data_IF_624497739205
#
_entry.id   IF_624497739205
#
_cell.length_a   1.000
_cell.length_b   1.000
_cell.length_c   1.000
_cell.angle_alpha   90.00
_cell.angle_beta   90.00
_cell.angle_gamma   90.00
#
_symmetry.space_group_name_H-M   'P 1'
#
loop_
_entity.id
_entity.type
_entity.pdbx_description
1 polymer ?
#
# COMPACT_ATOMS: atom_id res chain seq x y z
N UNK A 1 -17.46 -3.16 -15.01
CA UNK A 1 -15.96 -3.41 -14.97
C UNK A 1 -15.07 -2.42 -14.15
N UNK A 2 -14.04 -3.35 -13.44
CA UNK A 2 -13.74 -2.03 -12.01
C UNK A 2 -12.53 -1.06 -12.78
N UNK A 3 -11.63 -1.67 -13.67
CA UNK A 3 -11.04 -0.72 -14.75
C UNK A 3 -11.41 0.28 -15.45
N UNK A 4 -12.59 1.01 -14.78
CA UNK A 4 -13.23 2.37 -15.16
C UNK A 4 -12.38 3.67 -15.35
N UNK A 5 -11.82 4.00 -14.52
CA UNK A 5 -11.01 4.84 -14.05
C UNK A 5 -9.45 5.22 -14.65
N UNK A 6 -9.04 6.67 -14.74
CA UNK A 6 -7.41 6.28 -15.61
C UNK A 6 -6.59 5.87 -14.11
N UNK A 7 -7.27 6.47 -13.22
CA UNK A 7 -6.11 5.75 -12.09
C UNK A 7 -6.36 4.37 -11.46
N UNK A 8 -7.26 3.61 -12.04
CA UNK A 8 -7.51 2.13 -11.78
C UNK A 8 -6.71 1.43 -12.39
N UNK A 9 -6.81 1.84 -13.73
CA UNK A 9 -6.05 1.46 -14.87
C UNK A 9 -4.46 2.07 -14.45
N UNK A 10 -4.05 2.38 -14.11
CA UNK A 10 -2.46 2.80 -13.63
C UNK A 10 -1.93 2.13 -12.92
N UNK A 11 -2.97 2.11 -11.36
CA UNK A 11 -3.03 1.22 -10.27
C UNK A 11 -2.55 -0.33 -10.69
N UNK A 12 -3.47 -0.94 -11.72
CA UNK A 12 -3.10 -2.05 -12.70
C UNK A 12 -2.03 -2.31 -12.65
N UNK A 13 -1.53 -1.48 -13.91
CA UNK A 13 -0.25 -1.57 -14.17
C UNK A 13 0.96 -1.32 -14.11
N UNK A 14 0.78 -0.65 -12.91
CA UNK A 14 2.23 -0.70 -11.60
C UNK A 14 1.87 -2.14 -10.68
N UNK A 15 1.30 -2.40 -10.59
CA UNK A 15 0.67 -4.03 -9.78
C UNK A 15 1.04 -4.82 -10.38
N UNK A 16 0.93 -4.89 -12.05
CA UNK A 16 1.21 -6.59 -12.73
C UNK A 16 2.66 -6.24 -13.01
N UNK A 17 3.62 -5.16 -13.14
CA UNK A 17 4.44 -4.72 -13.58
C UNK A 17 5.69 -5.68 -12.18
N UNK A 18 5.00 -4.55 -11.36
CA UNK A 18 5.62 -4.88 -9.69
C UNK A 18 5.55 -6.29 -9.45
N UNK A 19 4.36 -6.61 -9.40
CA UNK A 19 4.71 -8.63 -9.27
C UNK A 19 5.23 -9.53 -10.53
N UNK A 20 5.28 -9.21 -11.41
CA UNK A 20 6.11 -9.85 -12.48
C UNK A 20 7.32 -9.61 -12.20
N UNK A 21 7.94 -8.56 -11.93
CA UNK A 21 9.94 -8.30 -11.53
C UNK A 21 9.52 -8.81 -10.15
N UNK A 22 8.92 -9.13 -9.15
CA UNK A 22 9.30 -9.79 -7.92
C UNK A 22 8.89 -11.21 -8.23
N UNK A 23 8.16 -11.80 -9.01
CA UNK A 23 7.88 -13.28 -9.00
C UNK A 23 9.24 -13.60 -9.84
N UNK A 24 10.12 -13.41 -11.16
CA UNK A 24 11.07 -13.34 -11.83
C UNK A 24 12.05 -13.32 -10.54
N UNK A 25 12.25 -11.85 -10.02
CA UNK A 25 13.21 -12.03 -8.87
C UNK A 25 13.34 -13.50 -7.77
N UNK A 26 11.98 -13.71 -7.02
CA UNK A 26 12.15 -14.48 -6.26
C UNK A 26 12.37 -16.11 -6.71
N UNK A 27 11.73 -16.49 -8.16
CA UNK A 27 12.22 -17.95 -8.28
C UNK A 27 13.68 -18.00 -9.53
N UNK A 28 14.34 -16.72 -9.53
CA UNK A 28 15.65 -16.86 -10.45
C UNK A 28 16.92 -17.23 -9.30
N UNK A 29 17.79 -17.88 -9.74
CA UNK A 29 19.12 -18.20 -9.08
C UNK A 29 20.10 -17.06 -9.26
N UNK A 30 19.60 -15.48 -9.52
CA UNK A 30 20.83 -14.50 -9.91
C UNK A 30 20.61 -13.26 -9.07
N UNK A 31 20.81 -13.37 -7.66
CA UNK A 31 20.47 -12.34 -6.58
C UNK A 31 21.83 -12.23 -6.15
N UNK A 32 22.97 -13.22 -6.64
CA UNK A 32 24.37 -12.80 -6.30
C UNK A 32 24.94 -13.24 -7.17
N UNK A 33 25.96 -12.95 -8.19
CA UNK A 33 26.59 -13.85 -9.12
C UNK A 33 27.96 -13.56 -9.13
N UNK A 34 28.97 -14.07 -9.67
CA UNK A 34 30.47 -14.06 -9.74
C UNK A 34 30.59 -13.12 -11.27
N UNK A 35 31.38 -12.34 -11.07
CA UNK A 35 31.79 -10.95 -12.09
C UNK A 35 32.38 -11.67 -13.67
N UNK A 36 32.49 -13.44 -13.37
CA UNK A 36 33.37 -13.95 -14.87
C UNK A 36 34.80 -13.37 -15.02
N UNK A 37 35.80 -12.65 -13.86
CA UNK A 37 37.00 -12.47 -14.00
C UNK A 37 38.00 -13.53 -13.21
N UNK A 38 37.41 -14.71 -12.73
CA UNK A 38 38.12 -16.21 -12.17
C UNK A 38 37.78 -16.96 -13.17
N UNK A 39 39.09 -17.94 -13.59
CA UNK A 39 38.62 -18.49 -14.99
C UNK A 39 37.71 -19.88 -13.81
N UNK A 40 38.22 -20.46 -12.42
CA UNK A 40 37.16 -21.29 -11.73
C UNK A 40 36.82 -20.90 -10.51
N UNK A 41 36.17 -19.99 -10.65
CA UNK A 41 35.16 -19.35 -9.35
C UNK A 41 34.88 -20.63 -8.76
N UNK A 42 34.81 -20.90 -7.37
CA UNK A 42 34.47 -21.72 -6.87
C UNK A 42 32.31 -21.40 -6.72
N UNK A 43 32.29 -20.24 -6.15
CA UNK A 43 30.56 -20.26 -6.68
C UNK A 43 30.35 -19.31 -7.93
N UNK A 44 29.42 -19.64 -8.39
CA UNK A 44 29.02 -18.69 -9.39
C UNK A 44 27.64 -18.05 -9.71
N UNK A 45 26.44 -18.37 -9.19
CA UNK A 45 25.86 -17.67 -8.67
C UNK A 45 24.31 -18.14 -7.65
N UNK A 46 23.93 -17.48 -7.01
CA UNK A 46 23.02 -17.34 -5.76
C UNK A 46 21.24 -16.81 -6.29
N UNK A 47 20.50 -17.58 -6.03
CA UNK A 47 19.32 -17.02 -5.66
C UNK A 47 18.48 -17.56 -4.04
N UNK A 48 17.66 -16.86 -4.07
CA UNK A 48 16.71 -17.19 -2.92
C UNK A 48 16.74 -18.41 -2.19
N UNK A 49 16.26 -19.67 -3.21
CA UNK A 49 16.22 -20.78 -3.61
C UNK A 49 17.30 -21.57 -4.02
N UNK A 50 18.02 -21.45 -4.75
CA UNK A 50 19.31 -22.69 -5.46
C UNK A 50 20.60 -21.55 -5.68
N UNK A 51 21.31 -22.33 -5.36
CA UNK A 51 22.64 -21.81 -5.35
C UNK A 51 23.45 -22.67 -6.24
N UNK A 52 24.87 -22.63 -7.47
CA UNK A 52 25.36 -23.04 -7.91
C UNK A 52 26.82 -23.09 -8.02
N UNK A 53 27.86 -24.40 -7.36
CA UNK A 53 28.73 -24.21 -7.17
C UNK A 53 29.82 -25.11 -8.30
N UNK A 54 30.86 -24.78 -8.15
CA UNK A 54 32.18 -25.18 -9.52
C UNK A 54 33.24 -25.57 -8.19
N UNK A 55 33.21 -27.72 -8.54
CA UNK A 55 33.96 -27.70 -7.17
C UNK A 55 34.66 -27.51 -6.07
N UNK A 56 33.61 -26.53 -5.76
CA UNK A 56 33.37 -25.80 -4.15
C UNK A 56 33.79 -27.32 -2.91
N UNK A 57 34.67 -26.93 -2.11
CA UNK A 57 34.73 -28.02 -1.05
C UNK A 57 34.94 -26.83 0.23
N UNK A 58 34.16 -27.33 1.03
CA UNK A 58 34.59 -26.41 2.10
C UNK A 58 35.66 -26.64 3.10
N UNK A 59 36.51 -25.22 3.46
CA UNK A 59 37.88 -25.26 4.15
C UNK A 59 37.15 -25.38 5.81
N UNK A 60 36.72 -25.20 6.17
CA UNK A 60 36.37 -25.67 7.85
C UNK A 60 36.09 -26.81 8.12
N UNK A 61 35.87 -28.01 7.21
CA UNK A 61 35.51 -29.22 7.17
C UNK A 61 35.69 -29.60 6.23
N UNK A 62 37.11 -30.58 6.49
CA UNK A 62 37.85 -31.05 4.97
C UNK A 62 36.78 -32.89 4.99
N UNK A 63 35.65 -32.21 4.59
CA UNK A 63 34.80 -33.66 3.84
C UNK A 63 35.33 -33.68 2.76
N UNK A 64 35.65 -34.93 1.68
CA UNK A 64 35.94 -35.58 0.49
C UNK A 64 34.95 -35.06 -0.23
N UNK A 65 33.69 -34.71 0.17
CA UNK A 65 32.84 -34.31 -0.83
C UNK A 65 33.10 -32.96 -1.71
N UNK A 66 32.86 -32.79 -3.33
CA UNK A 66 32.65 -31.78 -3.68
C UNK A 66 31.63 -31.20 -4.29
N UNK A 67 31.20 -30.37 -4.21
CA UNK A 67 29.86 -29.73 -4.36
C UNK A 67 29.78 -28.76 -6.00
N UNK A 68 28.89 -29.66 -7.18
CA UNK A 68 28.79 -28.93 -8.41
C UNK A 68 27.97 -28.86 -8.82
N UNK A 69 27.44 -27.71 -9.80
CA UNK A 69 26.38 -27.57 -10.24
C UNK A 69 25.39 -27.17 -8.94
N UNK A 70 24.12 -26.52 -9.89
CA UNK A 70 23.27 -25.86 -9.20
C UNK A 70 22.25 -26.66 -8.37
N UNK A 71 21.73 -26.60 -7.31
CA UNK A 71 20.82 -27.44 -6.63
C UNK A 71 20.33 -26.37 -5.83
N UNK A 72 19.20 -26.99 -4.99
CA UNK A 72 17.91 -26.44 -4.06
C UNK A 72 18.76 -26.09 -2.41
N UNK A 73 18.36 -25.11 -2.06
CA UNK A 73 19.74 -24.01 -0.72
C UNK A 73 19.29 -25.45 0.37
N UNK A 74 18.14 -26.09 0.41
CA UNK A 74 17.85 -26.86 1.12
C UNK A 74 17.55 -28.61 0.82
N UNK A 75 18.80 -28.79 0.24
CA UNK A 75 18.99 -30.20 -0.82
C UNK A 75 19.84 -30.89 0.70
N UNK A 76 19.63 -32.23 0.73
CA UNK A 76 20.08 -32.91 2.41
C UNK A 76 21.62 -32.93 1.69
N UNK A 77 22.42 -33.03 0.74
CA UNK A 77 23.59 -32.92 0.37
C UNK A 77 24.46 -31.39 1.56
N UNK A 78 23.77 -30.78 0.93
CA UNK A 78 23.78 -29.36 1.95
C UNK A 78 23.45 -29.09 3.21
N UNK A 79 23.18 -29.92 3.72
CA UNK A 79 22.98 -29.76 5.35
C UNK A 79 23.98 -30.00 6.06
N UNK A 80 24.78 -30.65 5.65
CA UNK A 80 26.40 -30.40 6.40
C UNK A 80 27.19 -29.06 5.96
N UNK A 81 26.61 -28.33 4.91
CA UNK A 81 26.84 -26.56 4.60
C UNK A 81 26.18 -25.57 4.99
N UNK A 82 25.03 -25.80 5.67
CA UNK A 82 23.56 -25.28 5.93
C UNK A 82 23.93 -23.83 6.83
N UNK A 83 24.76 -24.15 8.14
CA UNK A 83 25.11 -22.96 8.92
C UNK A 83 26.27 -22.01 8.10
N UNK A 84 26.83 -22.25 7.25
CA UNK A 84 27.55 -21.21 6.46
C UNK A 84 26.54 -20.63 5.21
N UNK A 85 26.10 -21.85 4.13
CA UNK A 85 24.95 -21.12 3.27
C UNK A 85 23.77 -20.67 3.29
N UNK A 86 23.27 -20.82 4.57
CA UNK A 86 22.52 -19.66 5.29
C UNK A 86 22.57 -19.20 6.52
N UNK A 87 22.97 -18.39 6.73
CA UNK A 87 22.85 -17.51 8.03
C UNK A 87 22.32 -16.47 8.01
N UNK A 88 21.88 -16.37 9.43
CA UNK A 88 20.47 -15.74 10.15
C UNK A 88 20.16 -14.80 9.31
N UNK A 89 20.64 -14.01 8.44
CA UNK A 89 20.44 -12.41 8.04
C UNK A 89 19.74 -13.17 6.42
N UNK A 90 20.04 -13.90 6.10
CA UNK A 90 19.73 -14.43 4.82
C UNK A 90 18.53 -15.29 4.95
N UNK A 91 18.31 -16.30 6.16
CA UNK A 91 16.93 -16.58 6.62
C UNK A 91 16.19 -15.60 6.36
N UNK A 92 16.22 -14.33 7.11
CA UNK A 92 15.79 -13.24 7.28
C UNK A 92 15.02 -12.57 5.84
N UNK A 93 15.99 -12.69 4.97
CA UNK A 93 15.51 -12.20 3.59
C UNK A 93 14.88 -12.57 2.80
N UNK A 94 14.73 -14.49 2.71
CA UNK A 94 13.87 -15.69 2.48
C UNK A 94 12.56 -15.44 2.91
N UNK A 95 12.27 -15.40 4.47
CA UNK A 95 11.33 -14.61 5.05
C UNK A 95 10.54 -13.57 4.67
N UNK A 96 11.23 -12.84 4.56
CA UNK A 96 10.43 -11.41 4.53
C UNK A 96 9.90 -11.35 2.90
N UNK A 97 10.86 -11.98 1.63
CA UNK A 97 10.64 -12.01 0.18
C UNK A 97 9.63 -12.97 0.31
N UNK A 98 9.18 -14.04 1.26
CA UNK A 98 8.35 -15.01 1.49
C UNK A 98 7.22 -14.71 1.55
N UNK A 99 6.94 -14.05 2.34
CA UNK A 99 5.83 -12.99 3.14
C UNK A 99 5.15 -11.56 2.02
N UNK A 100 6.15 -11.36 1.29
CA UNK A 100 5.88 -10.43 0.05
C UNK A 100 5.16 -10.94 -1.02
N UNK A 101 5.51 -12.23 -1.48
CA UNK A 101 5.26 -13.07 -2.74
C UNK A 101 4.44 -13.65 -2.28
N UNK A 102 3.74 -14.23 -0.71
CA UNK A 102 2.07 -14.49 -0.52
C UNK A 102 1.26 -13.51 -0.47
N UNK A 103 1.80 -12.27 -0.12
CA UNK A 103 1.07 -11.44 0.10
C UNK A 103 0.33 -11.04 -1.99
N UNK A 104 1.20 -10.95 -2.64
CA UNK A 104 1.20 -10.56 -4.05
C UNK A 104 0.09 -11.44 -4.93
N UNK A 105 0.25 -12.85 -4.06
CA UNK A 105 -0.33 -14.43 -4.69
C UNK A 105 -2.08 -13.95 -4.08
N UNK A 106 -2.04 -13.82 -2.86
CA UNK A 106 -3.33 -13.16 -2.73
C UNK A 106 -3.79 -12.17 -2.90
N UNK A 107 -2.70 -11.23 -3.20
CA UNK A 107 -3.44 -10.03 -3.98
C UNK A 107 -3.99 -10.39 -5.76
N UNK A 108 -3.68 -11.13 -6.14
CA UNK A 108 -3.54 -11.62 -7.74
C UNK A 108 -5.15 -11.92 -7.76
N UNK A 109 -5.89 -13.44 -7.25
CA UNK A 109 -7.00 -13.46 -7.31
C UNK A 109 -8.31 -12.16 -7.00
N UNK A 110 -7.87 -11.27 -6.28
CA UNK A 110 -8.83 -10.36 -5.66
C UNK A 110 -8.23 -9.25 -6.45
N UNK A 111 -7.49 -9.22 -7.50
CA UNK A 111 -7.48 -8.01 -8.67
C UNK A 111 -8.34 -8.44 -9.61
N UNK A 112 -8.16 -10.23 -10.07
CA UNK A 112 -9.24 -11.02 -10.90
C UNK A 112 -10.14 -10.70 -10.75
N UNK A 113 -11.01 -10.31 -9.55
CA UNK A 113 -11.78 -10.48 -8.53
C UNK A 113 -12.47 -8.76 -9.07
N UNK A 114 -11.83 -7.69 -8.96
CA UNK A 114 -12.16 -6.50 -8.88
C UNK A 114 -12.33 -6.05 -10.78
N UNK A 115 -11.92 -6.48 -11.66
CA UNK A 115 -11.36 -6.54 -12.61
C UNK A 115 -13.11 -6.81 -13.47
N UNK A 116 -13.52 -7.77 -12.46
CA UNK A 116 -15.13 -8.40 -13.01
C UNK A 116 -16.32 -7.57 -12.50
N UNK A 117 -15.86 -7.43 -11.48
CA UNK A 117 -16.74 -6.68 -10.27
C UNK A 117 -17.48 -5.21 -11.17
N UNK A 118 -18.80 -4.74 -11.20
CA UNK A 118 -19.12 -3.35 -11.35
C UNK A 118 -19.26 -2.41 -10.28
N UNK A 119 -18.56 -0.99 -10.83
CA UNK A 119 -18.47 -0.28 -9.73
C UNK A 119 -20.14 -0.11 -8.71
N UNK A 120 -20.70 -0.53 -8.80
CA UNK A 120 -22.22 -0.18 -8.10
C UNK A 120 -22.34 -1.72 -7.20
N UNK A 121 -21.79 -2.42 -7.41
CA UNK A 121 -21.76 -3.54 -6.53
C UNK A 121 -20.50 -2.91 -5.08
N UNK A 122 -21.49 -3.47 -4.05
CA UNK A 122 -21.14 -2.74 -2.41
C UNK A 122 -19.40 -3.24 -2.31
N UNK A 123 -19.29 -4.44 -2.89
CA UNK A 123 -17.45 -5.06 -2.62
C UNK A 123 -16.80 -4.55 -3.32
N UNK A 124 -16.93 -3.46 -4.08
CA UNK A 124 -15.97 -2.65 -5.11
C UNK A 124 -14.92 -2.18 -4.35
N UNK A 125 -15.50 -0.91 -3.10
CA UNK A 125 -14.66 -0.71 -2.55
C UNK A 125 -13.98 -1.89 -1.13
N UNK A 126 -14.81 -2.48 -0.97
CA UNK A 126 -14.01 -3.52 0.06
C UNK A 126 -12.54 -3.70 -1.35
N UNK A 127 -13.00 -4.35 -2.07
CA UNK A 127 -11.62 -5.14 -3.33
C UNK A 127 -10.55 -4.32 -3.11
N UNK A 128 -11.27 -2.90 -3.63
CA UNK A 128 -10.05 -1.93 -3.77
C UNK A 128 -9.43 -1.62 -2.61
N UNK A 129 -9.81 -1.72 -1.24
CA UNK A 129 -9.19 -1.67 0.10
C UNK A 129 -8.34 -2.47 0.21
N UNK A 130 -8.50 -3.81 0.00
CA UNK A 130 -7.89 -5.26 0.33
C UNK A 130 -6.87 -5.18 -0.58
N UNK A 131 -7.15 -5.42 -1.96
CA UNK A 131 -5.68 -4.98 -2.86
C UNK A 131 -4.80 -3.89 -2.49
N UNK A 132 -5.54 -2.84 -2.16
CA UNK A 132 -4.35 -1.50 -1.64
C UNK A 132 -3.62 -1.94 -0.65
N UNK A 133 -4.14 -2.63 0.39
CA UNK A 133 -3.77 -2.91 2.27
C UNK A 133 -2.12 -4.21 1.59
N UNK A 134 -3.20 -5.46 0.93
CA UNK A 134 -2.31 -6.41 0.39
C UNK A 134 -1.07 -5.76 -0.38
N UNK A 135 -0.99 -4.89 -1.07
CA UNK A 135 0.50 -4.58 -2.06
C UNK A 135 1.56 -3.81 -0.96
N UNK A 136 0.70 -2.81 -0.12
CA UNK A 136 0.95 -2.08 0.57
C UNK A 136 2.09 -2.74 1.60
N UNK A 137 1.61 -3.77 2.47
CA UNK A 137 2.04 -4.90 3.23
C UNK A 137 3.45 -5.21 2.66
N UNK A 138 2.89 -5.75 1.79
CA UNK A 138 3.65 -6.51 0.48
C UNK A 138 5.29 -5.54 0.10
N UNK A 139 4.71 -4.63 -0.01
CA UNK A 139 5.90 -3.56 0.16
C UNK A 139 6.78 -3.74 0.79
N UNK A 140 6.32 -3.26 2.23
CA UNK A 140 7.23 -3.41 3.33
C UNK A 140 7.98 -4.67 3.33
N UNK A 141 7.45 -5.87 3.62
CA UNK A 141 8.09 -6.81 3.84
C UNK A 141 9.39 -6.99 2.59
N UNK A 142 9.00 -6.80 1.25
CA UNK A 142 9.60 -7.09 0.17
C UNK A 142 11.37 -5.64 0.29
N UNK A 143 10.48 -5.00 0.89
CA UNK A 143 11.66 -3.50 1.21
C UNK A 143 12.83 -4.10 2.48
N UNK A 144 12.09 -4.41 3.02
CA UNK A 144 12.82 -4.98 3.86
C UNK A 144 13.82 -5.99 3.48
N UNK A 145 13.61 -7.39 2.74
CA UNK A 145 14.10 -8.28 2.52
C UNK A 145 15.09 -7.62 1.56
N UNK A 146 14.77 -6.22 0.64
CA UNK A 146 16.16 -6.05 -0.29
C UNK A 146 16.93 -5.32 0.81
N UNK A 147 16.37 -4.65 1.62
CA UNK A 147 17.01 -3.79 2.30
C UNK A 147 18.49 -4.47 3.29
N UNK A 148 18.22 -5.84 4.18
CA UNK A 148 18.72 -6.95 4.56
C UNK A 148 20.00 -8.04 3.61
N UNK A 149 19.34 -7.94 2.12
CA UNK A 149 20.16 -8.66 1.30
C UNK A 149 21.19 -7.53 0.76
N UNK A 150 20.94 -5.72 0.48
CA UNK A 150 21.65 -5.20 -0.13
C UNK A 150 22.79 -4.59 1.02
N UNK A 151 22.43 -4.55 2.33
CA UNK A 151 23.78 -4.97 3.74
C UNK A 151 24.41 -5.97 4.00
N UNK A 152 23.81 -6.83 3.71
CA UNK A 152 25.08 -8.21 4.03
C UNK A 152 24.90 -9.40 2.71
N UNK A 153 24.57 -9.36 1.64
CA UNK A 153 24.71 -10.12 0.44
C UNK A 153 25.96 -10.12 0.06
N UNK A 154 27.17 -8.50 -0.26
CA UNK A 154 28.00 -8.72 -0.11
C UNK A 154 28.89 -8.41 0.94
N UNK A 155 28.65 -9.02 1.94
CA UNK A 155 29.75 -9.06 2.92
C UNK A 155 30.99 -10.37 2.45
N UNK A 156 31.91 -9.33 2.74
CA UNK A 156 33.60 -10.25 2.44
C UNK A 156 33.15 -11.87 3.69
N UNK A 157 32.49 -11.64 4.31
CA UNK A 157 32.89 -13.46 4.93
C UNK A 157 31.34 -14.32 4.78
N UNK A 158 30.66 -14.05 4.00
CA UNK A 158 29.56 -15.01 3.67
C UNK A 158 29.73 -15.54 2.62
N UNK A 159 30.00 -15.40 0.84
CA UNK A 159 30.11 -16.27 -0.29
C UNK A 159 32.08 -16.20 -0.62
N UNK A 160 32.37 -17.37 -1.16
CA UNK A 160 33.78 -18.14 -1.32
C UNK A 160 33.95 -16.77 -2.51
N UNK A 161 35.27 -16.28 -2.37
CA UNK A 161 35.77 -15.43 -3.67
C UNK A 161 34.97 -13.68 -3.85
N UNK A 162 34.69 -13.52 -2.27
CA UNK A 162 33.62 -11.83 -2.10
C UNK A 162 34.27 -10.83 -3.18
N UNK A 163 35.32 -10.71 -3.42
CA UNK A 163 35.78 -9.72 -3.95
C UNK A 163 35.29 -9.81 -5.50
N UNK A 164 35.06 -10.80 -5.99
CA UNK A 164 34.40 -11.22 -7.77
C UNK A 164 33.28 -11.39 -7.51
N UNK A 165 32.54 -10.98 -6.98
CA UNK A 165 30.94 -11.15 -6.48
C UNK A 165 29.93 -10.26 -6.70
N UNK A 166 29.13 -10.07 -7.83
CA UNK A 166 28.34 -8.79 -7.66
C UNK A 166 26.73 -8.87 -7.26
N UNK A 167 26.39 -8.09 -7.22
CA UNK A 167 24.68 -8.40 -6.88
C UNK A 167 24.15 -8.14 -8.65
N UNK A 168 23.06 -9.20 -8.32
CA UNK A 168 23.22 -10.31 -9.56
C UNK A 168 21.81 -9.68 -10.57
N UNK A 169 21.41 -9.50 -11.04
CA UNK A 169 19.96 -8.59 -12.03
C UNK A 169 19.00 -9.42 -11.29
N UNK A 170 18.41 -10.30 -10.76
CA UNK A 170 17.34 -10.87 -9.86
C UNK A 170 16.95 -10.32 -8.90
N UNK A 171 18.74 -9.11 -8.16
CA UNK A 171 18.26 -8.26 -6.98
C UNK A 171 17.83 -7.34 -7.44
N UNK A 172 18.21 -6.79 -8.56
CA UNK A 172 17.54 -5.55 -8.70
C UNK A 172 16.24 -5.23 -9.60
N UNK A 173 16.10 -6.78 -10.09
CA UNK A 173 14.55 -6.77 -9.84
C UNK A 173 13.84 -6.79 -8.85
N UNK A 174 14.39 -7.57 -7.56
CA UNK A 174 13.74 -7.76 -6.29
C UNK A 174 13.24 -5.94 -5.67
N UNK A 175 14.24 -5.24 -5.94
CA UNK A 175 14.45 -4.16 -5.37
C UNK A 175 13.18 -3.50 -6.32
N UNK A 176 13.19 -3.45 -7.76
CA UNK A 176 12.04 -2.26 -8.68
C UNK A 176 10.83 -2.90 -8.02
N UNK A 177 10.51 -4.39 -8.38
CA UNK A 177 9.69 -4.73 -7.90
C UNK A 177 8.76 -4.41 -6.42
N UNK A 178 9.37 -4.58 -5.74
CA UNK A 178 9.52 -4.80 -4.58
C UNK A 178 9.40 -2.95 -3.83
N UNK A 179 9.72 -2.25 -4.26
CA UNK A 179 9.35 -0.99 -4.45
C UNK A 179 7.59 -0.06 -4.80
N UNK A 180 7.93 -0.92 -6.35
CA UNK A 180 6.83 0.02 -6.98
C UNK A 180 5.49 -0.46 -6.87
N UNK A 181 5.46 -1.94 -5.76
CA UNK A 181 4.24 -2.60 -5.21
C UNK A 181 3.56 -1.20 -4.21
N UNK A 182 4.17 -0.20 -3.34
CA UNK A 182 3.93 0.90 -2.48
C UNK A 182 3.14 1.94 -3.45
N UNK A 183 3.58 2.38 -4.05
CA UNK A 183 2.27 3.79 -4.81
C UNK A 183 1.48 2.53 -5.84
N UNK A 184 1.49 1.58 -6.33
CA UNK A 184 0.59 0.88 -6.55
C UNK A 184 -0.97 0.54 -5.93
N UNK A 185 -0.62 -0.07 -4.20
CA UNK A 185 -1.28 -0.31 -3.24
C UNK A 185 -1.80 0.96 -2.77
N UNK A 186 -1.22 2.16 -2.77
CA UNK A 186 -1.51 3.91 -2.21
C UNK A 186 -2.66 4.15 -3.48
N UNK A 187 -2.42 3.69 -4.93
CA UNK A 187 -3.32 4.19 -5.58
C UNK A 187 -4.29 3.70 -5.48
N UNK A 188 -4.78 2.25 -5.38
CA UNK A 188 -5.99 1.30 -4.75
C UNK A 188 -6.50 2.16 -3.22
N UNK A 189 -5.61 2.52 -2.41
CA UNK A 189 -6.41 3.04 -1.77
C UNK A 189 -6.85 4.37 -2.04
N UNK A 190 -6.46 5.29 -2.54
CA UNK A 190 -6.83 6.45 -2.59
C UNK A 190 -8.01 6.59 -3.59
N UNK A 191 -8.10 5.45 -4.74
CA UNK A 191 -9.62 5.76 -4.73
C UNK A 191 -10.22 4.84 -4.56
N UNK A 192 -9.99 3.89 -3.28
CA UNK A 192 -11.20 3.46 -2.44
C UNK A 192 -11.85 3.75 -1.20
N UNK A 193 -11.22 4.74 -1.34
CA UNK A 193 -11.10 6.71 -0.47
C UNK A 193 -12.08 7.39 -0.70
N UNK A 194 -11.57 7.83 -2.10
CA UNK A 194 -12.32 8.79 -3.14
C UNK A 194 -14.00 7.86 -3.36
N UNK A 195 -14.18 6.51 -3.82
CA UNK A 195 -15.67 6.03 -4.15
C UNK A 195 -16.32 6.35 -2.87
N UNK A 196 -15.52 5.93 -1.45
CA UNK A 196 -16.44 5.83 0.18
C UNK A 196 -17.05 7.18 0.12
N UNK A 197 -16.03 8.27 -0.16
CA UNK A 197 -16.66 9.75 0.19
C UNK A 197 -17.74 9.85 -1.12
N UNK A 198 -17.48 9.47 -1.92
CA UNK A 198 -18.60 9.70 -3.25
C UNK A 198 -20.15 8.78 -2.73
N UNK A 199 -19.87 7.47 -1.67
CA UNK A 199 -21.26 7.45 -1.65
C UNK A 199 -21.85 7.69 -0.58
N UNK A 200 -20.46 8.25 0.65
CA UNK A 200 -21.46 8.78 1.93
C UNK A 200 -22.08 10.33 1.34
N UNK A 201 -21.65 11.10 0.77
CA UNK A 201 -22.47 12.10 0.23
C UNK A 201 -23.24 12.11 -0.36
N UNK A 202 -23.42 11.13 -1.28
CA UNK A 202 -24.93 10.74 -2.34
C UNK A 202 -26.00 10.78 -1.46
N UNK A 203 -25.55 9.53 -0.26
CA UNK A 203 -26.86 9.06 0.89
C UNK A 203 -26.66 10.75 1.60
N UNK A 204 -25.84 11.21 2.28
CA UNK A 204 -26.26 12.39 2.72
C UNK A 204 -27.38 13.40 2.06
N UNK A 205 -26.71 13.99 0.51
CA UNK A 205 -27.46 14.83 -0.36
C UNK A 205 -29.19 13.77 -0.30
N UNK A 206 -29.33 12.63 -0.54
CA UNK A 206 -30.60 11.63 -0.07
C UNK A 206 -31.54 12.25 0.55
N UNK A 207 -30.73 12.16 1.79
CA UNK A 207 -31.29 12.21 3.28
C UNK A 207 -31.99 13.69 3.71
N UNK A 208 -31.01 14.71 3.38
CA UNK A 208 -31.58 16.24 3.16
C UNK A 208 -32.26 16.33 2.21
N UNK A 209 -32.87 15.70 0.87
CA UNK A 209 -33.74 15.78 0.15
C UNK A 209 -34.93 14.92 0.45
N UNK A 210 -34.89 14.12 0.89
CA UNK A 210 -36.29 12.98 1.76
C UNK A 210 -36.81 13.70 2.90
N UNK A 211 -35.84 14.64 3.75
CA UNK A 211 -36.24 15.57 4.91
C UNK A 211 -37.02 16.70 4.45
N UNK A 212 -36.84 17.30 3.40
CA UNK A 212 -37.12 18.42 2.32
C UNK A 212 -38.12 18.00 2.23
N UNK A 213 -38.61 17.24 1.40
CA UNK A 213 -39.63 16.64 0.42
C UNK A 213 -40.81 16.48 1.78
N UNK A 214 -40.66 15.96 2.95
CA UNK A 214 -41.64 15.73 4.17
C UNK A 214 -42.11 16.72 4.79
N UNK A 215 -41.04 18.00 4.68
CA UNK A 215 -41.52 18.77 5.44
C UNK A 215 -42.13 19.91 4.81
N UNK A 216 -42.28 20.19 3.27
CA UNK A 216 -43.08 20.80 2.79
C UNK A 216 -44.16 20.40 2.62
N UNK A 217 -44.01 18.81 2.43
CA UNK A 217 -45.62 17.87 2.43
C UNK A 217 -46.55 18.02 3.32
N UNK A 218 -46.03 17.93 4.68
CA UNK A 218 -46.59 18.76 6.35
C UNK A 218 -46.83 19.83 5.93
N UNK A 219 -46.23 20.37 5.69
CA UNK A 219 -47.05 22.33 5.84
C UNK A 219 -47.99 22.52 4.84
N UNK A 220 -47.71 21.95 3.28
CA UNK A 220 -49.20 21.63 2.72
C UNK A 220 -50.77 20.81 3.15
N UNK A 221 -50.23 20.01 3.50
CA UNK A 221 -51.43 19.23 4.67
C UNK A 221 -51.87 19.70 5.87
N UNK A 222 -51.02 20.57 6.48
CA UNK A 222 -51.53 22.17 7.45
C UNK A 222 -52.50 23.12 7.15
N UNK A 223 -51.74 23.95 5.73
CA UNK A 223 -52.64 24.47 5.22
C UNK A 223 -53.45 24.29 4.10
N UNK A 224 -53.73 23.12 3.96
CA UNK A 224 -55.17 22.23 3.51
C UNK A 224 -56.29 22.16 5.17
N UNK A 225 -56.08 21.86 5.73
CA UNK A 225 -56.54 21.39 7.26
C UNK A 225 -57.18 22.81 7.48
N UNK A 226 -56.52 23.51 7.22
CA UNK A 226 -56.63 25.32 7.99
C UNK A 226 -57.86 25.81 6.49
N UNK A 227 -57.57 25.72 5.80
CA UNK A 227 -58.26 26.46 4.68
C UNK A 227 -59.65 25.47 4.32
N UNK A 228 -59.84 24.04 5.00
CA UNK A 228 -60.91 23.57 5.16
C UNK A 228 -62.05 23.77 6.71
N UNK A 229 -61.43 24.57 7.62
CA UNK A 229 -62.28 24.71 8.18
C UNK A 229 -62.93 26.00 8.41
N UNK A 230 -63.05 27.35 7.22
CA UNK A 230 -63.25 28.72 7.32
C UNK A 230 -64.98 28.43 7.30
N UNK A 231 -65.36 27.39 6.82
CA UNK A 231 -66.71 27.58 6.53
C UNK A 231 -68.65 27.59 7.73
N UNK A 232 -67.47 27.90 9.03
CA UNK A 232 -68.72 27.99 9.77
C UNK A 232 -68.13 29.24 11.05
N UNK A 233 -68.46 30.58 10.40
CA UNK A 233 -68.82 31.62 11.56
C UNK A 233 -67.58 32.16 12.41
N UNK A 234 -67.42 33.50 12.48
CA UNK A 234 -67.24 34.55 13.70
C UNK A 234 -65.84 35.02 13.38
N UNK A 235 -65.30 36.25 13.34
CA UNK A 235 -64.40 36.50 13.41
C UNK A 235 -63.08 36.73 14.33
N UNK A 236 -62.03 35.89 14.67
CA UNK A 236 -60.92 36.76 15.64
C UNK A 236 -59.65 36.15 15.08
N UNK A 237 -59.18 37.63 15.53
CA UNK A 237 -57.46 37.42 15.21
C UNK A 237 -56.28 36.65 14.03
N UNK A 238 -55.73 37.00 13.76
CA UNK A 238 -54.26 36.08 13.34
C UNK A 238 -53.91 35.24 14.39
N UNK A 239 -53.53 34.09 14.69
CA UNK A 239 -52.58 34.06 15.63
C UNK A 239 -51.34 33.84 15.10
N UNK A 240 -50.50 34.15 15.64
CA UNK A 240 -48.90 34.25 15.56
C UNK A 240 -48.25 33.11 14.93
N UNK A 241 -47.39 33.45 13.85
CA UNK A 241 -46.56 32.25 13.82
C UNK A 241 -45.72 32.26 14.67
N UNK A 242 -45.16 31.57 14.97
CA UNK A 242 -44.00 31.07 16.07
C UNK A 242 -42.59 31.27 14.73
N UNK A 243 -42.26 32.54 15.25
CA UNK A 243 -40.47 32.90 14.45
C UNK A 243 -39.76 31.62 15.08
N UNK A 244 -38.66 31.60 14.37
CA UNK A 244 -37.42 30.75 14.64
C UNK A 244 -37.38 29.43 14.89
N UNK A 245 -37.14 28.69 13.99
CA UNK A 245 -36.04 27.76 14.36
C UNK A 245 -35.08 27.93 12.51
N UNK A 246 -33.97 28.65 12.51
CA UNK A 246 -33.02 28.42 11.27
C UNK A 246 -32.88 27.20 11.24
N UNK A 247 -33.09 26.51 10.02
CA UNK A 247 -32.08 25.33 9.80
C UNK A 247 -30.44 25.39 9.92
N UNK A 248 -29.65 24.61 10.75
CA UNK A 248 -28.15 25.09 10.69
C UNK A 248 -27.61 25.25 8.93
N UNK A 249 -27.10 25.85 8.51
CA UNK A 249 -26.61 25.91 7.09
C UNK A 249 -25.46 24.58 7.23
N UNK A 250 -26.06 24.07 5.91
CA UNK A 250 -24.00 22.28 6.47
C UNK A 250 -23.47 22.91 6.16
N UNK A 251 -22.35 22.95 7.24
CA UNK A 251 -21.03 23.70 7.23
C UNK A 251 -20.15 22.60 6.60
N UNK A 252 -20.27 22.99 5.10
CA UNK A 252 -19.07 22.74 4.22
C UNK A 252 -17.90 22.42 4.56
N UNK A 253 -17.18 21.42 4.48
CA UNK A 253 -15.74 21.04 5.14
C UNK A 253 -14.60 22.29 4.33
N UNK A 254 -14.61 22.66 5.14
CA UNK A 254 -13.30 24.02 4.60
C UNK A 254 -12.41 23.26 3.89
N UNK A 255 -12.00 23.42 2.64
CA UNK A 255 -11.12 22.49 2.22
C UNK A 255 -9.52 23.76 2.36
N UNK A 256 -8.63 22.47 2.99
CA UNK A 256 -7.12 23.78 2.97
C UNK A 256 -6.86 24.18 1.39
N UNK A 257 -6.66 25.75 1.90
CA UNK A 257 -5.97 26.71 0.58
C UNK A 257 -4.77 26.32 0.68
N UNK A 258 -3.87 25.76 -0.42
CA UNK A 258 -2.44 25.61 -0.25
C UNK A 258 -1.96 26.76 -0.45
N UNK A 259 -1.13 27.51 0.40
CA UNK A 259 -0.69 28.77 0.79
C UNK A 259 0.05 29.51 0.05
N UNK A 260 -0.37 30.70 0.48
CA UNK A 260 0.21 32.28 -0.27
C UNK A 260 0.96 32.80 0.75
N UNK A 261 2.28 33.14 0.70
CA UNK A 261 3.37 34.10 1.97
C UNK A 261 3.02 35.44 1.95
N UNK A 262 2.99 36.04 2.91
CA UNK A 262 3.43 37.16 3.11
C UNK A 262 3.77 37.54 4.75
N UNK A 263 5.16 38.15 4.93
CA UNK A 263 5.56 38.88 6.11
C UNK A 263 5.14 39.86 6.50
N UNK A 264 6.21 40.51 8.01
CA UNK A 264 5.60 40.81 9.37
C UNK A 264 5.76 42.68 8.96
N UNK A 265 3.90 43.08 10.09
CA UNK A 265 4.27 44.37 10.58
C UNK A 265 3.87 44.71 11.74
N UNK A 266 4.74 45.05 12.66
CA UNK A 266 5.02 45.71 14.33
C UNK A 266 4.06 46.31 14.84
N UNK A 267 3.57 46.13 15.48
CA UNK A 267 3.40 47.00 16.43
C UNK A 267 3.02 46.41 18.23
N UNK A 268 3.89 46.75 18.79
CA UNK A 268 3.59 47.38 21.02
C UNK A 268 4.22 48.42 21.04
N UNK A 269 3.76 48.69 22.26
CA UNK A 269 4.01 47.89 23.45
C UNK A 269 2.80 48.06 24.12
N UNK A 270 2.51 48.26 25.62
CA UNK A 270 3.71 47.33 26.56
C UNK A 270 2.57 46.35 28.18
N UNK A 271 3.17 46.40 29.10
CA UNK A 271 4.41 46.48 29.89
C UNK A 271 4.31 45.22 31.32
N UNK A 272 5.43 44.59 31.21
CA UNK A 272 5.14 43.50 32.35
C UNK A 272 6.39 42.48 32.47
N UNK A 273 7.12 43.23 33.38
CA UNK A 273 8.98 42.77 33.35
C UNK A 273 8.89 41.29 35.19
N UNK A 274 9.74 40.97 34.99
CA UNK A 274 10.36 40.36 35.60
C UNK A 274 11.49 39.17 35.29
N UNK A 275 12.59 39.29 35.95
CA UNK A 275 13.96 38.91 35.34
C UNK A 275 14.82 38.04 36.07
N UNK A 276 15.62 37.44 35.26
CA UNK A 276 16.45 36.29 35.22
C UNK A 276 17.32 36.47 35.87
N UNK A 277 18.00 35.71 36.83
CA UNK A 277 19.12 35.47 37.37
C UNK A 277 19.50 33.91 37.54
N UNK A 278 21.11 33.63 36.64
CA UNK A 278 21.53 32.40 36.52
C UNK A 278 21.46 31.03 36.35
#
# INVERSE_FOLDING_TARGET
>A
MGASNRNTRVALGISGVSFLLFVIAYATPFWLVTDGRLENPRFTNLGLWEVCFNNFQDIHRFYDTRFNGCMWVFEEEYYILHDFLLPGFYIAVQLFATLCFVLCLLALPLTLSFLRTSRDDDRYVFLLLTIGTCQVLASIFGFIAVVIFGAKGDSRDWMPGWQNNDMGWSFALAVVGGCMLLPGGILYMVEARRERYKRLNEISNREVSEYGDDYYQSQAAAAATAAGTSSSGGASAPAALPHDYFAPEPSRPRRPQPGRSQQPTATAPAHGSIQTDI
#
